data_IF_118583596228
#
_entry.id   IF_118583596228
#
_cell.length_a   1.000
_cell.length_b   1.000
_cell.length_c   1.000
_cell.angle_alpha   90.00
_cell.angle_beta   90.00
_cell.angle_gamma   90.00
#
_symmetry.space_group_name_H-M   'P 1'
#
loop_
_entity.id
_entity.type
_entity.pdbx_description
1 polymer ?
#
# COMPACT_ATOMS: atom_id res chain seq x y z
N UNK A 1 -10.08 4.25 -1.94
CA UNK A 1 -8.80 4.90 -1.90
C UNK A 1 -9.34 6.16 -1.22
N UNK A 2 -8.86 7.04 -0.27
CA UNK A 2 -8.59 7.78 -0.10
C UNK A 2 -7.42 9.10 -0.90
N UNK A 3 -8.19 9.79 -2.20
CA UNK A 3 -7.52 10.33 -2.83
C UNK A 3 -7.38 11.95 -2.51
N UNK A 4 -8.13 11.93 -1.14
CA UNK A 4 -8.25 13.41 -0.43
C UNK A 4 -6.48 13.54 -0.19
N UNK A 5 -6.07 12.49 0.50
CA UNK A 5 -5.00 12.48 1.27
C UNK A 5 -3.85 12.59 0.15
N UNK A 6 -4.24 11.48 -1.14
CA UNK A 6 -3.14 11.67 -2.03
C UNK A 6 -3.21 13.39 -2.84
N UNK A 7 -3.78 13.80 -3.07
CA UNK A 7 -4.21 15.59 -3.44
C UNK A 7 -2.98 15.91 -2.59
N UNK A 8 -3.20 16.31 -1.34
CA UNK A 8 -2.97 16.69 -0.41
C UNK A 8 -1.35 16.91 -0.45
N UNK A 9 -1.03 15.67 -0.80
CA UNK A 9 0.75 15.32 -0.58
C UNK A 9 1.38 15.72 -1.86
N UNK A 10 0.25 15.60 -3.08
CA UNK A 10 0.89 15.98 -4.45
C UNK A 10 1.29 17.70 -4.45
N UNK A 11 -0.04 18.25 -3.78
CA UNK A 11 -0.73 19.39 -3.91
C UNK A 11 1.08 20.57 -3.28
N UNK A 12 1.41 19.69 -1.75
CA UNK A 12 2.35 20.23 -0.82
C UNK A 12 3.98 19.86 -1.89
N UNK A 13 3.65 18.90 -2.26
CA UNK A 13 4.87 18.99 -3.67
C UNK A 13 5.09 19.75 -4.79
N UNK A 14 3.75 20.48 -5.43
CA UNK A 14 4.01 20.80 -6.54
C UNK A 14 3.59 22.34 -6.29
N UNK A 15 3.23 22.36 -5.88
CA UNK A 15 2.49 24.15 -5.14
C UNK A 15 2.91 24.48 -3.76
N UNK A 16 2.43 26.39 -3.50
CA UNK A 16 2.81 26.63 -2.25
C UNK A 16 1.41 26.24 -1.91
N UNK A 17 1.00 25.19 -0.24
CA UNK A 17 -0.07 25.50 0.18
C UNK A 17 0.01 25.89 1.88
N UNK A 18 -0.60 26.25 2.58
CA UNK A 18 -0.97 27.00 3.85
C UNK A 18 -0.34 26.41 4.74
N UNK A 19 -0.07 25.08 5.14
CA UNK A 19 0.35 24.83 5.81
C UNK A 19 1.99 24.72 5.69
N UNK A 20 3.06 25.31 6.44
CA UNK A 20 4.11 25.73 6.46
C UNK A 20 4.89 25.58 8.09
N UNK A 21 6.09 25.40 7.99
CA UNK A 21 7.31 25.70 9.37
C UNK A 21 8.38 25.97 9.14
N UNK A 22 9.02 26.63 9.76
CA UNK A 22 10.59 27.20 9.61
C UNK A 22 11.58 25.43 9.54
N UNK A 23 10.88 24.40 10.63
CA UNK A 23 11.74 22.96 10.53
C UNK A 23 10.82 21.66 10.45
N UNK A 24 11.40 20.60 10.12
CA UNK A 24 10.51 19.50 10.45
C UNK A 24 10.03 19.65 11.56
N UNK A 25 11.01 19.66 12.88
CA UNK A 25 10.78 19.47 14.07
C UNK A 25 9.41 20.68 14.36
N UNK A 26 9.20 21.40 14.15
CA UNK A 26 8.38 22.88 14.35
C UNK A 26 7.19 22.47 13.93
N UNK A 27 7.47 21.90 12.14
CA UNK A 27 6.26 21.32 12.17
C UNK A 27 5.51 19.93 12.94
N UNK A 28 6.39 19.08 13.11
CA UNK A 28 5.58 18.11 14.12
C UNK A 28 5.20 18.46 15.68
N UNK A 29 5.56 19.52 16.01
CA UNK A 29 5.81 20.02 17.47
C UNK A 29 4.14 20.94 17.30
N UNK A 30 3.99 21.95 16.56
CA UNK A 30 2.45 22.41 16.22
C UNK A 30 1.85 21.58 15.76
N UNK A 31 1.57 20.24 15.14
CA UNK A 31 0.55 19.33 14.72
C UNK A 31 0.25 18.78 16.27
N UNK A 32 1.20 18.44 16.84
CA UNK A 32 1.02 17.66 18.46
C UNK A 32 0.47 18.69 19.05
N UNK A 33 0.72 19.88 19.43
CA UNK A 33 -0.13 21.23 20.02
C UNK A 33 -1.80 20.82 19.58
N UNK A 34 -2.05 20.70 18.49
CA UNK A 34 -3.07 20.84 17.73
C UNK A 34 -4.02 18.82 18.32
N UNK A 35 -3.09 18.45 19.11
CA UNK A 35 -3.39 17.19 18.99
C UNK A 35 -3.85 16.23 17.77
N UNK A 36 -3.14 16.49 17.04
CA UNK A 36 -2.95 15.64 15.38
C UNK A 36 -1.55 14.98 15.91
N UNK A 37 -1.38 13.79 15.98
CA UNK A 37 -0.31 12.92 15.73
C UNK A 37 0.33 11.81 15.24
N UNK A 38 1.44 11.39 14.74
CA UNK A 38 2.30 10.48 13.74
C UNK A 38 1.07 10.08 12.21
N UNK A 39 0.34 9.62 12.18
CA UNK A 39 0.06 8.96 10.91
C UNK A 39 -1.27 10.45 10.65
N UNK A 40 -1.57 11.59 11.13
CA UNK A 40 -2.52 12.17 10.99
C UNK A 40 -2.15 13.47 10.63
N UNK A 41 -0.22 13.46 10.93
CA UNK A 41 0.51 15.05 10.49
C UNK A 41 -0.23 15.19 9.30
N UNK A 42 -0.57 16.21 9.06
CA UNK A 42 -0.64 16.81 7.43
C UNK A 42 0.44 17.40 6.81
N UNK A 43 0.78 17.02 5.33
CA UNK A 43 1.74 17.18 4.45
C UNK A 43 1.86 19.08 4.53
N UNK A 44 3.00 19.55 5.18
CA UNK A 44 3.68 20.59 5.74
C UNK A 44 5.22 21.25 5.21
N UNK A 45 5.01 22.43 4.24
CA UNK A 45 6.37 22.87 4.05
C UNK A 45 7.40 23.51 4.42
N UNK A 46 8.40 23.24 4.57
CA UNK A 46 9.52 23.59 5.59
C UNK A 46 9.79 25.33 4.69
N UNK A 47 9.88 25.78 5.43
CA UNK A 47 10.75 27.27 5.17
C UNK A 47 12.09 27.76 5.60
N UNK A 48 12.94 28.20 4.58
CA UNK A 48 14.22 28.62 4.84
C UNK A 48 14.62 29.71 6.30
N UNK A 49 15.60 30.50 6.78
CA UNK A 49 15.72 31.45 7.78
C UNK A 49 14.90 32.59 6.69
N UNK A 50 14.71 32.93 5.25
CA UNK A 50 14.15 34.25 4.61
C UNK A 50 13.05 33.60 4.35
N UNK A 51 12.44 32.67 5.45
CA UNK A 51 10.92 32.66 4.91
C UNK A 51 10.51 32.32 3.35
N UNK A 52 11.71 31.80 2.76
CA UNK A 52 11.59 30.89 1.31
C UNK A 52 10.90 29.82 1.33
N UNK A 53 10.33 28.95 0.77
CA UNK A 53 9.85 27.52 0.93
C UNK A 53 11.06 26.78 -0.04
N UNK A 54 10.94 25.40 0.80
CA UNK A 54 11.90 24.31 -0.04
C UNK A 54 10.94 24.43 -1.37
N UNK A 55 11.92 24.16 -2.36
CA UNK A 55 12.26 23.70 -3.82
C UNK A 55 10.48 22.76 -3.68
N UNK A 56 10.46 23.26 -4.85
CA UNK A 56 9.28 22.58 -5.67
C UNK A 56 9.91 21.65 -6.32
N UNK A 57 8.43 20.25 -6.73
CA UNK A 57 9.28 19.32 -8.19
C UNK A 57 8.15 20.01 -9.19
N UNK A 58 9.16 20.85 -10.24
CA UNK A 58 9.22 21.48 -11.52
C UNK A 58 8.98 20.35 -12.31
N UNK A 59 8.47 20.81 -13.74
CA UNK A 59 8.76 20.30 -15.39
C UNK A 59 10.29 20.19 -15.33
N UNK A 60 10.97 18.78 -15.81
CA UNK A 60 12.27 18.43 -16.28
C UNK A 60 13.16 18.67 -15.23
N UNK A 61 12.60 17.96 -13.55
CA UNK A 61 13.14 17.67 -12.74
C UNK A 61 13.08 16.06 -12.68
N UNK A 62 14.01 15.41 -11.80
CA UNK A 62 14.60 14.19 -11.79
C UNK A 62 14.22 13.75 -9.96
N UNK A 63 13.21 13.16 -10.25
CA UNK A 63 12.55 12.42 -8.65
C UNK A 63 13.37 11.37 -8.55
N UNK A 64 13.70 10.80 -7.12
CA UNK A 64 13.96 9.50 -7.06
C UNK A 64 13.06 9.52 -6.04
N UNK A 65 11.99 8.36 -6.13
CA UNK A 65 11.13 8.00 -4.73
C UNK A 65 11.12 7.11 -4.00
N UNK A 66 12.04 6.83 -2.73
CA UNK A 66 12.71 6.54 -2.01
C UNK A 66 11.59 6.22 -1.22
N UNK A 67 11.21 4.42 -1.38
CA UNK A 67 9.92 4.13 -1.31
C UNK A 67 9.85 2.21 -1.67
N UNK A 68 10.34 1.58 -0.79
CA UNK A 68 10.24 -0.20 -1.35
C UNK A 68 8.63 -0.41 -1.28
N UNK A 69 8.17 0.34 -0.19
CA UNK A 69 6.83 -0.14 -0.67
C UNK A 69 5.78 -0.19 -1.51
N UNK A 70 4.88 -1.20 -2.20
CA UNK A 70 4.27 -1.44 -3.59
C UNK A 70 3.13 -0.36 -3.48
N UNK A 71 2.30 -0.76 -2.27
CA UNK A 71 0.85 -0.09 -2.35
C UNK A 71 0.34 1.15 -1.97
N UNK A 72 0.62 1.85 -1.05
CA UNK A 72 0.10 3.38 -1.23
C UNK A 72 1.12 3.93 -2.09
N UNK A 73 2.83 4.21 -2.01
CA UNK A 73 3.25 5.17 -3.46
C UNK A 73 2.83 5.00 -4.61
N UNK A 74 2.65 4.09 -5.13
CA UNK A 74 1.83 4.19 -6.84
C UNK A 74 0.69 4.93 -6.93
N UNK A 75 -0.25 5.07 -6.05
CA UNK A 75 -1.25 6.18 -5.93
C UNK A 75 -0.65 7.40 -6.41
N UNK A 76 0.68 8.05 -5.20
CA UNK A 76 0.95 9.19 -5.98
C UNK A 76 2.03 9.39 -6.94
N UNK A 77 2.40 8.73 -7.37
CA UNK A 77 3.59 7.60 -8.51
C UNK A 77 2.94 8.33 -9.50
N UNK A 78 1.41 7.40 -9.55
CA UNK A 78 0.42 8.03 -11.06
C UNK A 78 -0.05 9.17 -11.04
N UNK A 79 -0.30 9.73 -9.61
CA UNK A 79 -0.34 11.01 -9.82
C UNK A 79 0.63 12.35 -10.45
N UNK A 80 2.28 11.59 -10.25
CA UNK A 80 3.44 12.47 -10.93
C UNK A 80 3.34 12.10 -12.44
N UNK A 81 3.59 10.82 -12.88
CA UNK A 81 3.77 10.25 -14.29
C UNK A 81 2.59 9.86 -15.32
N UNK A 82 1.64 9.80 -15.17
CA UNK A 82 0.27 9.91 -15.71
C UNK A 82 -0.07 11.11 -16.47
N UNK A 83 -0.05 11.32 -17.73
CA UNK A 83 -0.63 12.92 -18.35
C UNK A 83 -2.19 12.56 -17.82
N UNK A 84 -3.01 11.63 -18.33
CA UNK A 84 -4.31 11.24 -18.35
C UNK A 84 -4.92 10.55 -16.84
N UNK A 85 -4.52 11.12 -15.83
CA UNK A 85 -4.54 10.73 -14.41
C UNK A 85 -6.10 10.72 -14.04
N UNK A 86 -6.46 12.01 -14.43
CA UNK A 86 -8.04 12.52 -13.89
C UNK A 86 -8.78 11.64 -14.99
N UNK A 87 -8.63 10.53 -15.82
CA UNK A 87 -9.29 10.01 -16.67
C UNK A 87 -9.16 8.82 -16.88
N UNK A 88 -8.07 8.47 -16.40
CA UNK A 88 -7.10 6.80 -16.40
C UNK A 88 -7.99 6.33 -15.35
N UNK A 89 -9.43 5.96 -16.06
CA UNK A 89 -10.09 4.61 -15.51
C UNK A 89 -9.12 3.35 -15.33
N UNK A 90 -8.31 3.48 -13.76
CA UNK A 90 -8.34 2.30 -13.80
C UNK A 90 -8.94 0.48 -14.17
N UNK A 91 -9.21 0.01 -15.24
CA UNK A 91 -9.48 -1.20 -15.76
C UNK A 91 -8.71 -2.07 -14.38
N UNK A 92 -9.76 -2.44 -13.03
CA UNK A 92 -9.16 -2.76 -12.14
C UNK A 92 -8.34 -4.64 -12.66
N UNK A 93 -7.82 -4.82 -13.85
CA UNK A 93 -7.19 -5.50 -14.24
C UNK A 93 -5.68 -5.64 -13.34
N UNK A 94 -6.02 -6.21 -11.84
CA UNK A 94 -4.54 -6.40 -11.45
C UNK A 94 -4.27 -5.44 -10.46
N UNK A 95 -5.25 -4.55 -9.02
CA UNK A 95 -5.00 -4.29 -7.74
C UNK A 95 -5.01 -5.79 -7.41
N UNK A 96 -3.95 -6.70 -6.66
CA UNK A 96 -3.89 -8.07 -6.11
C UNK A 96 -4.58 -7.70 -5.29
N UNK A 97 -4.98 -6.77 -4.18
CA UNK A 97 -6.13 -6.30 -2.95
C UNK A 97 -7.44 -6.19 -3.50
N UNK A 98 -7.33 -6.04 -4.67
CA UNK A 98 -9.24 -5.65 -5.09
C UNK A 98 -9.58 -7.19 -5.56
N UNK A 99 -9.01 -7.52 -6.63
CA UNK A 99 -9.71 -8.90 -7.30
C UNK A 99 -10.33 -10.21 -6.54
N UNK A 100 -9.28 -10.16 -5.53
CA UNK A 100 -9.53 -11.35 -4.40
C UNK A 100 -10.63 -11.21 -3.88
N UNK A 101 -11.24 -9.84 -3.30
CA UNK A 101 -12.27 -9.32 -2.79
C UNK A 101 -13.80 -9.10 -3.36
N UNK A 102 -13.19 -9.07 -4.53
CA UNK A 102 -15.02 -9.21 -5.45
C UNK A 102 -15.46 -9.83 -5.77
N UNK A 103 -14.46 -10.79 -5.73
CA UNK A 103 -15.14 -12.61 -5.86
C UNK A 103 -15.69 -13.29 -4.68
N UNK A 104 -15.33 -12.82 -3.63
CA UNK A 104 -15.41 -13.53 -2.10
C UNK A 104 -16.40 -12.93 -1.24
N UNK A 105 -17.08 -11.44 -1.55
CA UNK A 105 -17.45 -10.43 -0.88
C UNK A 105 -18.14 -9.40 -1.87
N UNK A 106 -19.65 -9.91 -2.01
CA UNK A 106 -20.02 -8.95 -2.79
C UNK A 106 -20.80 -7.63 -1.96
N UNK A 107 -19.28 -6.72 -1.62
CA UNK A 107 -19.89 -5.53 -0.91
C UNK A 107 -20.17 -4.28 -2.12
N UNK A 108 -21.21 -3.94 -2.16
CA UNK A 108 -21.62 -2.77 -2.95
C UNK A 108 -21.34 -1.56 -2.59
N UNK A 109 -19.97 -1.60 -3.15
CA UNK A 109 -19.28 0.03 -3.05
C UNK A 109 -19.62 1.00 -3.85
N UNK A 110 -20.23 1.92 -3.46
CA UNK A 110 -20.57 3.11 -3.80
C UNK A 110 -20.23 3.26 -5.49
N UNK A 111 -21.36 3.21 -6.52
CA UNK A 111 -20.43 3.57 -7.63
C UNK A 111 -19.93 4.65 -7.91
N UNK A 112 -19.61 5.65 -6.92
CA UNK A 112 -19.54 6.71 -7.03
C UNK A 112 -18.46 7.75 -6.43
N UNK A 113 -17.19 6.95 -6.13
CA UNK A 113 -16.09 7.61 -5.71
C UNK A 113 -14.93 7.77 -6.85
N UNK A 114 -15.19 9.02 -6.69
CA UNK A 114 -13.84 9.82 -8.15
C UNK A 114 -12.87 9.36 -8.58
N UNK A 115 -12.49 8.29 -9.34
CA UNK A 115 -11.27 7.48 -9.66
C UNK A 115 -10.12 8.06 -9.11
N UNK A 116 -9.64 9.60 -9.42
CA UNK A 116 -9.02 10.16 -8.29
C UNK A 116 -9.03 11.65 -8.41
N UNK A 117 -8.33 12.74 -8.32
CA UNK A 117 -8.89 13.74 -7.88
C UNK A 117 -8.39 14.55 -9.33
N UNK A 118 -7.87 16.22 -9.26
CA UNK A 118 -7.65 16.87 -10.47
C UNK A 118 -6.51 17.99 -9.81
N UNK A 119 -5.19 17.35 -10.70
CA UNK A 119 -4.34 18.24 -10.49
C UNK A 119 -4.27 20.13 -11.14
N UNK A 120 -3.89 20.60 -10.18
CA UNK A 120 -3.80 22.14 -10.70
C UNK A 120 -2.72 22.16 -11.42
N UNK A 121 -1.66 21.26 -10.99
CA UNK A 121 -0.39 21.43 -12.21
C UNK A 121 -0.06 19.64 -12.47
N UNK A 122 -0.10 20.14 -13.78
CA UNK A 122 0.83 18.85 -14.40
C UNK A 122 1.98 19.12 -14.69
N UNK A 123 2.83 17.79 -14.52
CA UNK A 123 4.18 18.32 -14.84
C UNK A 123 4.34 17.41 -15.94
N UNK A 124 5.23 18.18 -16.86
CA UNK A 124 5.78 17.53 -17.88
C UNK A 124 6.85 17.54 -18.25
N UNK A 125 7.78 16.16 -18.78
CA UNK A 125 9.06 15.96 -18.62
C UNK A 125 9.60 15.45 -17.53
N UNK A 126 9.14 14.99 -16.71
CA UNK A 126 9.84 14.66 -15.32
C UNK A 126 10.61 13.24 -15.45
N UNK A 127 11.96 13.19 -14.74
CA UNK A 127 12.59 11.67 -14.89
C UNK A 127 12.51 11.31 -13.81
N UNK A 128 11.49 10.33 -13.35
CA UNK A 128 10.72 9.44 -12.38
C UNK A 128 11.45 7.90 -11.47
N UNK A 129 12.01 7.98 -10.61
CA UNK A 129 12.91 6.79 -10.48
C UNK A 129 12.08 6.09 -9.16
N UNK A 130 11.60 4.92 -9.06
CA UNK A 130 10.52 4.14 -7.75
C UNK A 130 11.78 3.23 -7.67
N UNK A 131 11.69 2.58 -6.27
CA UNK A 131 12.57 1.83 -5.90
C UNK A 131 12.68 0.71 -6.21
N UNK A 132 11.31 0.05 -6.21
CA UNK A 132 10.78 -1.37 -6.75
C UNK A 132 9.63 -0.86 -7.99
N UNK A 133 9.08 -2.05 -8.73
CA UNK A 133 8.06 -1.46 -9.75
C UNK A 133 6.91 -1.61 -8.87
N UNK A 134 5.88 -0.63 -8.50
CA UNK A 134 5.11 0.03 -7.95
C UNK A 134 3.65 -0.62 -8.48
N UNK A 135 3.94 -0.84 -9.93
CA UNK A 135 2.26 -1.35 -10.91
C UNK A 135 3.34 -1.56 -11.99
N UNK A 136 2.78 -2.35 -13.02
CA UNK A 136 3.19 -2.53 -14.44
C UNK A 136 2.81 -1.43 -15.50
N UNK A 137 3.95 -1.23 -15.90
CA UNK A 137 3.89 0.02 -17.07
C UNK A 137 3.41 1.25 -16.90
N UNK A 138 3.55 1.56 -15.55
CA UNK A 138 3.84 2.63 -15.02
C UNK A 138 5.16 3.29 -16.05
N UNK A 139 4.82 4.97 -16.61
CA UNK A 139 6.04 5.15 -17.17
C UNK A 139 7.30 5.90 -16.40
N UNK A 140 7.99 5.07 -15.37
CA UNK A 140 9.11 5.31 -14.35
C UNK A 140 10.03 4.27 -14.97
N UNK A 141 11.50 4.73 -14.05
CA UNK A 141 12.63 4.05 -14.18
C UNK A 141 12.22 3.09 -12.88
N UNK A 142 12.86 1.89 -12.85
CA UNK A 142 12.87 1.10 -11.61
C UNK A 142 14.37 0.62 -11.48
N UNK A 143 14.51 1.33 -10.48
CA UNK A 143 15.90 1.15 -9.25
C UNK A 143 16.14 0.01 -9.10
N UNK A 144 14.98 -1.46 -8.87
CA UNK A 144 15.76 -2.56 -8.08
C UNK A 144 14.48 -3.37 -8.53
N UNK A 145 14.17 -3.85 -10.01
CA UNK A 145 12.91 -4.42 -10.48
C UNK A 145 13.00 -5.58 -10.04
N UNK A 146 11.61 -6.38 -9.52
CA UNK A 146 11.62 -7.41 -8.48
C UNK A 146 12.18 -8.65 -9.34
N UNK A 147 12.71 -9.25 -8.65
CA UNK A 147 12.99 -10.74 -8.99
C UNK A 147 12.18 -11.75 -8.60
N UNK A 148 11.25 -12.78 -9.20
CA UNK A 148 10.59 -13.79 -8.67
C UNK A 148 11.46 -14.59 -7.62
N UNK A 149 11.08 -15.18 -6.54
CA UNK A 149 11.66 -16.49 -6.20
C UNK A 149 10.92 -17.51 -6.73
N UNK A 150 11.79 -18.64 -7.26
CA UNK A 150 11.10 -19.80 -8.37
C UNK A 150 10.63 -20.50 -7.35
N UNK A 151 11.51 -20.96 -5.80
CA UNK A 151 11.68 -22.06 -5.07
C UNK A 151 11.73 -21.44 -3.79
N UNK A 152 10.41 -21.68 -3.18
CA UNK A 152 9.99 -20.86 -2.21
C UNK A 152 9.71 -22.22 -1.23
N UNK A 153 9.64 -22.09 0.21
CA UNK A 153 8.85 -23.24 0.91
C UNK A 153 8.06 -23.76 0.74
N UNK A 154 6.98 -22.83 0.26
CA UNK A 154 5.73 -23.12 -0.31
C UNK A 154 5.68 -24.78 -1.32
N UNK A 155 6.78 -24.23 -2.70
CA UNK A 155 6.62 -25.20 -3.59
C UNK A 155 7.42 -26.43 -2.93
N UNK A 156 8.75 -26.07 -2.33
CA UNK A 156 9.42 -27.43 -1.73
C UNK A 156 8.43 -28.57 -1.23
N UNK A 157 7.03 -27.60 -0.46
CA UNK A 157 5.87 -28.45 0.42
C UNK A 157 5.11 -29.25 -0.50
N UNK A 158 4.84 -28.67 -1.76
CA UNK A 158 4.38 -28.88 -2.65
C UNK A 158 4.72 -30.32 -3.19
N UNK A 159 6.37 -29.93 -3.43
CA UNK A 159 6.95 -31.31 -4.39
C UNK A 159 7.12 -32.56 -3.40
N UNK A 160 6.82 -32.04 -1.98
CA UNK A 160 7.05 -33.61 -1.76
C UNK A 160 5.41 -33.93 -0.92
N UNK A 161 4.73 -33.24 -1.25
CA UNK A 161 2.76 -33.38 -1.35
C UNK A 161 2.55 -33.25 0.25
N UNK A 162 3.39 -32.13 1.03
CA UNK A 162 3.17 -32.26 2.44
C UNK A 162 1.86 -31.02 2.51
N UNK A 163 0.69 -31.27 3.46
CA UNK A 163 -0.17 -30.31 3.44
C UNK A 163 0.56 -28.87 4.05
N UNK A 164 -0.22 -27.69 4.17
CA UNK A 164 0.47 -26.22 4.55
C UNK A 164 -0.85 -25.52 4.71
N UNK A 165 -0.79 -25.29 5.85
CA UNK A 165 -1.84 -23.90 6.15
C UNK A 165 -1.42 -22.51 6.29
N UNK A 166 -1.98 -21.62 5.37
CA UNK A 166 -1.62 -20.48 5.66
C UNK A 166 -2.98 -19.37 6.52
N UNK A 167 -2.32 -18.76 7.91
CA UNK A 167 -3.51 -18.35 8.55
C UNK A 167 -3.04 -16.79 8.60
N UNK A 168 -4.05 -16.00 8.19
CA UNK A 168 -4.17 -14.54 8.79
C UNK A 168 -5.32 -14.00 9.05
N UNK A 169 -5.56 -12.64 9.73
CA UNK A 169 -6.63 -11.97 9.08
C UNK A 169 -6.17 -10.93 8.10
N UNK A 170 -7.84 -10.50 7.21
CA UNK A 170 -7.78 -10.28 6.08
C UNK A 170 -6.63 -8.90 5.77
N UNK A 171 -6.24 -8.28 6.61
CA UNK A 171 -5.30 -7.07 6.17
C UNK A 171 -3.87 -7.47 6.31
N UNK A 172 -3.93 -8.81 6.43
CA UNK A 172 -2.38 -9.50 6.50
C UNK A 172 -2.55 -10.39 5.77
N UNK A 173 -3.30 -11.20 5.06
CA UNK A 173 -3.11 -12.39 4.20
C UNK A 173 -2.59 -12.44 3.20
N UNK A 174 -2.27 -10.99 2.40
CA UNK A 174 -1.05 -11.06 0.97
C UNK A 174 0.80 -11.56 1.70
N UNK A 175 0.92 -11.11 3.33
CA UNK A 175 2.28 -11.66 3.23
C UNK A 175 2.42 -12.73 3.87
N UNK A 176 1.21 -13.96 4.54
CA UNK A 176 1.66 -15.43 4.41
C UNK A 176 0.95 -16.05 3.07
N UNK A 177 0.70 -15.52 2.30
CA UNK A 177 0.34 -15.84 0.96
C UNK A 177 1.23 -15.32 -0.48
N UNK A 178 1.26 -14.40 -0.91
CA UNK A 178 1.68 -14.20 -2.16
C UNK A 178 2.99 -13.92 -1.85
N UNK A 179 3.40 -12.51 -0.75
CA UNK A 179 4.86 -12.57 -0.50
C UNK A 179 5.64 -13.83 -0.46
N UNK A 180 5.37 -14.52 0.69
CA UNK A 180 5.65 -15.64 1.34
C UNK A 180 5.80 -16.64 0.39
N UNK A 181 4.98 -16.87 -0.69
CA UNK A 181 5.25 -17.66 -1.78
C UNK A 181 6.31 -17.38 -3.28
N UNK A 182 6.72 -16.08 -2.89
CA UNK A 182 8.03 -15.05 -3.97
C UNK A 182 6.98 -14.56 -4.79
N UNK A 183 5.89 -13.63 -4.34
CA UNK A 183 4.72 -13.00 -5.40
C UNK A 183 4.20 -14.34 -6.37
N UNK A 184 3.92 -15.50 -6.12
CA UNK A 184 3.17 -15.98 -6.89
C UNK A 184 1.81 -16.10 -6.32
N UNK A 185 0.58 -15.94 -7.39
CA UNK A 185 -0.74 -15.61 -6.54
C UNK A 185 -1.32 -16.89 -6.37
N UNK A 186 -1.08 -17.67 -7.56
CA UNK A 186 -2.02 -18.61 -6.89
C UNK A 186 -1.67 -19.59 -5.92
N UNK A 187 -2.23 -20.37 -5.01
CA UNK A 187 -1.77 -21.38 -3.88
C UNK A 187 -1.48 -22.59 -4.51
N UNK A 188 -0.05 -23.34 -3.76
CA UNK A 188 0.02 -24.48 -4.26
C UNK A 188 -0.99 -25.54 -4.29
N UNK A 189 -0.28 -26.85 -4.50
CA UNK A 189 -1.17 -27.63 -4.70
C UNK A 189 -0.80 -28.13 -3.01
N UNK A 190 -2.49 -28.60 -1.88
CA UNK A 190 -2.14 -28.78 -0.64
C UNK A 190 -1.86 -27.50 0.53
N UNK A 191 -2.05 -26.60 -0.45
CA UNK A 191 -2.17 -25.33 0.50
C UNK A 191 -3.14 -24.62 0.75
N UNK A 192 -4.24 -24.67 1.79
CA UNK A 192 -4.98 -24.12 2.27
C UNK A 192 -4.94 -22.53 2.93
N UNK A 193 -5.87 -21.80 2.95
CA UNK A 193 -5.80 -20.36 3.31
C UNK A 193 -6.85 -20.39 4.58
N UNK A 194 -6.57 -19.96 5.68
CA UNK A 194 -7.62 -19.71 6.85
C UNK A 194 -7.38 -18.21 7.10
N UNK A 195 -8.42 -17.23 6.11
CA UNK A 195 -8.32 -15.73 6.72
C UNK A 195 -9.64 -15.36 7.50
N UNK A 196 -9.19 -15.05 8.19
CA UNK A 196 -10.10 -14.07 9.23
C UNK A 196 -10.43 -12.80 9.12
N UNK A 197 -11.95 -12.26 9.12
CA UNK A 197 -11.94 -11.12 8.69
C UNK A 197 -11.23 -9.60 9.90
N UNK A 198 -10.19 -8.83 9.36
CA UNK A 198 -9.97 -8.00 10.30
C UNK A 198 -11.02 -7.16 10.81
N UNK A 199 -10.92 -6.40 11.94
CA UNK A 199 -11.71 -5.83 12.78
C UNK A 199 -12.60 -4.81 12.06
N UNK A 200 -13.64 -4.04 11.84
CA UNK A 200 -13.85 -3.00 11.09
C UNK A 200 -13.62 -1.64 11.92
N UNK A 201 -12.74 -1.14 12.25
CA UNK A 201 -12.47 0.21 13.09
C UNK A 201 -11.24 0.91 12.32
N UNK A 202 -11.65 2.14 12.63
CA UNK A 202 -10.67 3.32 11.80
C UNK A 202 -9.40 3.26 11.59
N UNK A 203 -8.54 3.13 13.15
CA UNK A 203 -7.55 2.63 12.87
C UNK A 203 -7.48 1.79 14.22
N UNK A 204 -6.19 0.49 14.19
CA UNK A 204 -6.30 -0.42 14.61
C UNK A 204 -5.63 -0.53 16.73
N UNK A 205 -5.29 0.90 16.86
CA UNK A 205 -5.03 1.60 18.01
C UNK A 205 -6.11 1.37 18.63
N UNK A 206 -7.68 1.42 18.04
CA UNK A 206 -8.52 1.24 18.68
C UNK A 206 -9.18 -0.01 18.96
N UNK A 207 -8.10 -1.18 18.18
CA UNK A 207 -9.05 -2.53 18.46
C UNK A 207 -7.33 -3.44 18.82
N UNK A 208 -6.33 -2.92 19.56
CA UNK A 208 -4.71 -3.47 19.34
C UNK A 208 -4.73 -5.07 19.32
N UNK A 209 -5.83 -5.76 20.02
CA UNK A 209 -5.86 -7.25 19.46
C UNK A 209 -5.82 -8.07 18.17
N UNK A 210 -6.60 -6.82 17.62
CA UNK A 210 -6.75 -7.05 16.27
C UNK A 210 -7.57 -8.62 15.85
N UNK A 211 -7.71 -9.22 15.26
CA UNK A 211 -8.32 -10.64 14.91
C UNK A 211 -7.82 -11.93 15.72
N UNK A 212 -6.75 -11.27 16.32
CA UNK A 212 -6.06 -12.57 16.80
C UNK A 212 -6.74 -13.85 18.15
N UNK A 213 -7.79 -13.35 18.67
CA UNK A 213 -8.19 -14.37 19.34
C UNK A 213 -8.94 -15.65 18.51
N UNK A 214 -9.88 -15.18 17.52
CA UNK A 214 -11.18 -15.70 16.46
C UNK A 214 -9.89 -16.58 15.84
N UNK A 215 -8.56 -16.31 15.40
CA UNK A 215 -7.52 -16.59 14.55
C UNK A 215 -6.81 -17.93 15.84
N UNK A 216 -6.62 -17.82 16.95
CA UNK A 216 -5.86 -18.51 17.68
C UNK A 216 -7.06 -19.66 17.76
N UNK A 217 -8.39 -19.33 18.27
CA UNK A 217 -9.61 -20.57 18.01
C UNK A 217 -9.40 -21.08 16.94
N UNK A 218 -9.65 -20.91 15.66
CA UNK A 218 -9.67 -21.50 14.73
C UNK A 218 -8.00 -22.33 14.18
N UNK A 219 -7.21 -22.16 14.66
CA UNK A 219 -5.91 -22.64 14.03
C UNK A 219 -5.54 -23.90 15.05
N UNK A 220 -6.37 -23.53 16.60
CA UNK A 220 -5.96 -24.45 17.41
C UNK A 220 -7.14 -25.83 16.69
N UNK A 221 -8.39 -25.65 16.35
CA UNK A 221 -8.84 -26.18 15.78
C UNK A 221 -8.24 -27.38 14.42
N UNK A 222 -7.39 -26.80 14.05
CA UNK A 222 -6.56 -26.83 12.70
C UNK A 222 -5.35 -27.67 13.20
N UNK A 223 -4.97 -27.32 13.66
CA UNK A 223 -3.87 -28.51 14.70
C UNK A 223 -4.07 -29.68 15.36
N UNK A 224 -5.25 -29.69 16.10
CA UNK A 224 -6.30 -31.04 16.44
C UNK A 224 -6.38 -32.05 15.38
N UNK A 225 -6.81 -31.43 14.20
CA UNK A 225 -7.29 -32.22 12.95
C UNK A 225 -5.75 -33.16 12.94
N UNK A 226 -4.68 -32.78 12.84
CA UNK A 226 -3.76 -33.58 12.83
C UNK A 226 -3.21 -33.58 11.10
N UNK A 227 -4.10 -32.65 10.45
CA UNK A 227 -3.66 -32.82 8.85
C UNK A 227 -2.45 -31.65 8.23
N UNK A 228 -2.54 -30.97 9.13
CA UNK A 228 -1.18 -29.86 8.63
C UNK A 228 0.48 -30.14 9.02
N UNK A 229 1.24 -30.57 8.02
CA UNK A 229 2.03 -30.51 8.69
C UNK A 229 3.39 -29.30 8.70
N UNK A 230 2.85 -28.38 8.17
CA UNK A 230 3.39 -26.95 8.22
C UNK A 230 1.96 -25.84 8.08
N UNK A 231 2.05 -25.44 8.97
CA UNK A 231 1.41 -23.82 9.64
C UNK A 231 2.02 -22.37 9.45
N UNK A 232 1.79 -21.59 9.13
CA UNK A 232 1.96 -20.29 8.55
C UNK A 232 1.09 -19.30 9.32
N UNK A 233 1.22 -18.77 10.59
CA UNK A 233 0.49 -17.58 11.19
C UNK A 233 0.91 -16.09 10.77
#
# INVERSE_FOLDING_TARGET
KRWERTARAYEALTEMIPSHASSAVAAVEQSYEQNVTDEFIEPTIILDASGNPSPRIGAHDAVIFYNYRIDRPRQLTRAFVLPDFETHVVEEAFDPYSVKYHHKHIIDLPTNTPASFTRKIVLEDIFFVTMTEYEHNLPTVVAFPLQPVHMTIGRVLEGVKVRQLRVAESEKERFVTYYFNGMHETPYNQEDHLIVPSPKVATYDLKPEMSVLAITERVIDRLISDVYSFVLI
#
